data_IF_006652676932
#
_entry.id   IF_006652676932
#
_cell.length_a   1.000
_cell.length_b   1.000
_cell.length_c   1.000
_cell.angle_alpha   90.00
_cell.angle_beta   90.00
_cell.angle_gamma   90.00
#
_symmetry.space_group_name_H-M   'P 1'
#
loop_
_entity.id
_entity.type
_entity.pdbx_description
1 polymer ?
#
# COMPACT_ATOMS: atom_id res chain seq x y z
N UNK A 1 -26.73 9.66 -1.75
CA UNK A 1 -25.55 8.91 -1.98
C UNK A 1 -25.99 7.82 -2.15
N UNK A 2 -25.41 6.80 -3.69
CA UNK A 2 -26.00 5.75 -4.15
C UNK A 2 -25.81 4.69 -2.70
N UNK A 3 -26.91 3.79 -2.98
CA UNK A 3 -26.03 2.49 -2.24
C UNK A 3 -24.68 1.93 -2.21
N UNK A 4 -23.82 1.69 -1.41
CA UNK A 4 -22.40 0.96 -1.46
C UNK A 4 -22.59 -0.57 -1.97
N UNK A 5 -21.65 -0.37 -3.02
CA UNK A 5 -21.54 -1.99 -3.92
C UNK A 5 -21.19 -3.20 -2.86
N UNK A 6 -22.10 -4.49 -3.31
CA UNK A 6 -21.55 -5.48 -2.83
C UNK A 6 -21.00 -6.43 -3.50
N UNK A 7 -20.23 -7.42 -3.05
CA UNK A 7 -19.29 -8.51 -3.67
C UNK A 7 -20.66 -9.20 -4.34
N UNK A 8 -21.75 -9.43 -3.55
CA UNK A 8 -22.93 -10.72 -4.08
C UNK A 8 -23.66 -10.05 -4.78
N UNK A 9 -24.17 -8.40 -5.10
CA UNK A 9 -24.45 -8.05 -6.15
C UNK A 9 -23.45 -7.61 -7.57
N UNK A 10 -22.46 -7.86 -7.29
CA UNK A 10 -21.32 -7.51 -8.54
C UNK A 10 -21.24 -9.11 -8.97
N UNK A 11 -21.12 -9.90 -8.58
CA UNK A 11 -21.23 -10.97 -8.84
C UNK A 11 -22.32 -11.94 -9.27
N UNK A 12 -23.27 -11.14 -8.94
CA UNK A 12 -24.66 -11.92 -9.69
C UNK A 12 -25.00 -10.44 -11.02
N UNK A 13 -24.36 -9.71 -10.97
CA UNK A 13 -25.04 -8.29 -12.54
C UNK A 13 -24.28 -9.33 -13.42
N UNK A 14 -25.58 -8.62 -14.25
CA UNK A 14 -24.59 -9.12 -15.76
C UNK A 14 -23.46 -8.11 -16.58
N UNK A 15 -23.01 -8.46 -17.41
CA UNK A 15 -21.48 -7.56 -17.87
C UNK A 15 -21.87 -5.97 -17.73
N UNK A 16 -23.25 -5.83 -18.97
CA UNK A 16 -23.04 -4.27 -18.69
C UNK A 16 -23.49 -3.85 -17.44
N UNK A 17 -24.23 -3.81 -16.64
CA UNK A 17 -24.45 -3.70 -15.04
C UNK A 17 -23.21 -3.21 -14.43
N UNK A 18 -22.19 -4.69 -14.36
CA UNK A 18 -20.98 -4.82 -13.91
C UNK A 18 -20.11 -3.45 -13.88
N UNK A 19 -20.02 -3.39 -15.41
CA UNK A 19 -19.31 -2.15 -15.45
C UNK A 19 -19.65 -0.80 -15.44
N UNK A 20 -21.38 -0.59 -15.79
CA UNK A 20 -21.81 0.15 -14.73
C UNK A 20 -21.29 0.37 -13.71
N UNK A 21 -21.39 -0.39 -12.47
CA UNK A 21 -21.38 -0.27 -11.10
C UNK A 21 -19.78 -0.13 -11.17
N UNK A 22 -18.84 -0.04 -11.71
CA UNK A 22 -16.97 0.04 -11.79
C UNK A 22 -16.72 0.88 -12.39
N UNK A 23 -18.03 1.92 -13.58
CA UNK A 23 -17.23 2.74 -13.78
C UNK A 23 -16.82 4.09 -13.13
N UNK A 24 -15.49 5.06 -13.63
CA UNK A 24 -14.59 5.70 -13.20
C UNK A 24 -13.67 5.43 -12.49
N UNK A 25 -13.79 3.63 -11.92
CA UNK A 25 -12.35 2.74 -11.37
C UNK A 25 -11.26 3.36 -12.34
N UNK A 26 -11.16 2.57 -13.45
CA UNK A 26 -10.53 3.52 -14.44
C UNK A 26 -10.45 4.38 -15.46
N UNK A 27 -10.08 5.53 -15.48
CA UNK A 27 -11.39 6.27 -15.91
C UNK A 27 -10.20 6.82 -17.22
N UNK A 28 -11.03 7.07 -18.62
CA UNK A 28 -11.86 6.26 -19.12
C UNK A 28 -11.95 5.16 -19.98
N UNK A 29 -11.61 4.21 -19.18
CA UNK A 29 -11.14 3.03 -19.35
C UNK A 29 -12.37 1.78 -19.11
N UNK A 30 -13.20 1.79 -19.00
CA UNK A 30 -14.45 0.95 -19.09
C UNK A 30 -14.40 -0.39 -19.17
N UNK A 31 -13.66 -0.74 -20.32
CA UNK A 31 -12.69 -2.44 -20.47
C UNK A 31 -11.87 -3.14 -19.65
N UNK A 32 -11.49 -2.24 -18.68
CA UNK A 32 -10.95 -3.12 -17.60
C UNK A 32 -12.12 -3.52 -16.74
N UNK A 33 -12.92 -2.84 -16.41
CA UNK A 33 -14.07 -3.54 -15.40
C UNK A 33 -14.87 -4.67 -16.88
N UNK A 34 -15.15 -4.37 -17.78
CA UNK A 34 -16.02 -4.98 -18.79
C UNK A 34 -15.26 -6.44 -18.84
N UNK A 35 -13.93 -6.64 -19.01
CA UNK A 35 -13.10 -7.58 -19.76
C UNK A 35 -12.53 -8.70 -17.96
N UNK A 36 -12.55 -8.25 -16.68
CA UNK A 36 -12.70 -8.74 -15.53
C UNK A 36 -13.91 -9.29 -15.14
N UNK A 37 -15.02 -9.32 -15.61
CA UNK A 37 -16.33 -9.59 -15.78
C UNK A 37 -16.10 -11.29 -15.57
N UNK A 38 -15.41 -11.48 -16.41
CA UNK A 38 -15.46 -12.55 -16.78
C UNK A 38 -14.11 -14.00 -15.80
N UNK A 39 -13.88 -12.94 -14.80
CA UNK A 39 -13.04 -13.34 -13.76
C UNK A 39 -13.55 -13.71 -12.56
N UNK A 40 -14.87 -13.83 -11.99
CA UNK A 40 -16.10 -13.59 -11.10
C UNK A 40 -16.40 -15.13 -10.79
N UNK A 41 -16.80 -15.66 -9.79
CA UNK A 41 -17.18 -14.91 -8.55
C UNK A 41 -15.72 -14.50 -7.55
N UNK A 42 -15.59 -13.33 -7.36
CA UNK A 42 -14.41 -12.69 -6.25
C UNK A 42 -15.06 -12.97 -5.20
N UNK A 43 -14.23 -13.64 -4.59
CA UNK A 43 -13.89 -13.71 -2.75
C UNK A 43 -13.86 -12.69 -2.26
N UNK A 44 -13.04 -11.53 -2.71
CA UNK A 44 -13.13 -10.33 -1.56
C UNK A 44 -12.40 -8.89 -2.59
N UNK A 45 -13.08 -8.06 -2.04
CA UNK A 45 -12.29 -6.67 -3.02
C UNK A 45 -10.96 -6.39 -3.17
N UNK A 46 -10.07 -7.70 -2.43
CA UNK A 46 -8.96 -8.10 -2.76
C UNK A 46 -8.75 -8.63 -4.08
N UNK A 47 -9.38 -9.71 -3.99
CA UNK A 47 -9.56 -10.21 -5.25
C UNK A 47 -9.93 -9.60 -6.42
N UNK A 48 -11.01 -8.93 -6.66
CA UNK A 48 -11.91 -7.47 -7.72
C UNK A 48 -10.67 -6.62 -7.93
N UNK A 49 -9.72 -6.46 -7.00
CA UNK A 49 -8.46 -5.36 -7.57
C UNK A 49 -7.49 -5.62 -8.07
N UNK A 50 -7.36 -7.20 -7.78
CA UNK A 50 -6.58 -8.06 -8.22
C UNK A 50 -6.83 -8.59 -9.61
N UNK A 51 -8.14 -8.35 -9.93
CA UNK A 51 -8.67 -9.28 -11.31
C UNK A 51 -8.63 -7.98 -12.45
N UNK A 52 -9.00 -6.71 -11.65
CA UNK A 52 -8.65 -5.53 -13.10
C UNK A 52 -7.19 -5.50 -12.67
N UNK A 53 -6.49 -5.46 -12.19
CA UNK A 53 -5.07 -5.11 -12.54
C UNK A 53 -4.10 -6.33 -13.47
N UNK A 54 -4.76 -7.41 -13.20
CA UNK A 54 -4.55 -8.24 -13.99
C UNK A 54 -4.93 -8.28 -15.12
N UNK A 55 -6.15 -7.43 -15.60
CA UNK A 55 -6.77 -7.30 -16.82
C UNK A 55 -5.51 -6.92 -17.38
N UNK A 56 -5.06 -5.30 -17.19
CA UNK A 56 -4.30 -4.10 -17.73
C UNK A 56 -2.98 -5.04 -17.68
N UNK A 57 -2.79 -5.46 -16.99
CA UNK A 57 -1.06 -6.37 -17.16
C UNK A 57 -1.66 -7.17 -18.56
N UNK A 58 -2.56 -7.67 -18.21
CA UNK A 58 -2.38 -8.89 -19.93
C UNK A 58 -2.29 -8.26 -21.26
N UNK A 59 -3.08 -7.08 -20.89
CA UNK A 59 -3.44 -6.21 -21.80
C UNK A 59 -2.49 -5.91 -23.14
N UNK A 60 -1.43 -5.86 -22.17
CA UNK A 60 0.48 -5.25 -22.97
C UNK A 60 0.39 -3.93 -22.51
N UNK A 61 1.63 -3.20 -23.70
CA UNK A 61 2.64 -1.87 -23.45
C UNK A 61 0.94 -0.54 -23.98
N UNK A 62 0.76 -1.16 -24.93
CA UNK A 62 -0.13 -0.35 -25.73
C UNK A 62 -1.18 0.07 -25.01
N UNK A 63 -2.02 -0.89 -24.56
CA UNK A 63 -3.35 -0.28 -23.69
C UNK A 63 -2.54 0.27 -22.12
N UNK A 64 -1.55 0.32 -21.62
CA UNK A 64 -0.84 0.72 -20.71
C UNK A 64 -0.88 1.95 -20.89
N UNK A 65 -0.20 2.19 -22.12
CA UNK A 65 0.07 3.83 -22.09
C UNK A 65 -0.71 5.01 -22.58
N UNK A 66 -2.12 4.59 -23.57
CA UNK A 66 -3.47 4.87 -23.89
C UNK A 66 -3.67 5.12 -22.47
N UNK A 67 -4.52 3.99 -21.57
CA UNK A 67 -4.58 4.67 -19.99
C UNK A 67 -4.03 5.79 -19.28
N UNK A 68 -2.34 5.38 -19.23
CA UNK A 68 -1.63 6.54 -18.66
C UNK A 68 -1.97 8.15 -19.59
N UNK A 69 -2.09 8.16 -20.64
CA UNK A 69 -2.34 9.32 -21.87
C UNK A 69 -4.09 10.09 -21.15
N UNK A 70 -4.56 8.65 -20.92
CA UNK A 70 -5.76 9.55 -20.78
C UNK A 70 -6.09 9.63 -19.34
N UNK A 71 -5.00 10.02 -18.62
CA UNK A 71 -5.26 10.60 -17.27
C UNK A 71 -5.03 12.17 -17.30
N UNK A 72 -6.14 12.61 -16.81
CA UNK A 72 -5.50 14.49 -16.85
C UNK A 72 -4.53 14.56 -15.81
N UNK A 73 -3.83 15.62 -16.64
CA UNK A 73 -2.13 16.22 -15.75
C UNK A 73 -2.83 16.60 -14.38
N UNK A 74 -1.81 16.46 -13.38
CA UNK A 74 -1.78 17.43 -12.06
C UNK A 74 -1.55 18.79 -12.46
N UNK A 75 -2.52 19.60 -11.91
CA UNK A 75 -2.91 21.07 -11.66
C UNK A 75 -2.55 21.58 -13.53
N UNK A 76 -2.87 20.68 -14.10
CA UNK A 76 -2.94 21.05 -15.83
C UNK A 76 -4.06 21.88 -16.63
N UNK A 77 -4.45 22.20 -17.84
CA UNK A 77 -5.26 22.88 -18.19
C UNK A 77 -6.52 22.68 -17.72
N UNK A 78 -7.26 21.30 -17.41
CA UNK A 78 -7.96 20.64 -17.34
C UNK A 78 -8.83 21.47 -15.84
N UNK A 79 -7.59 21.15 -14.99
CA UNK A 79 -7.91 21.73 -13.21
C UNK A 79 -8.03 23.10 -13.68
N UNK A 80 -7.28 24.23 -14.35
CA UNK A 80 -7.75 25.57 -14.86
C UNK A 80 -9.05 25.84 -15.53
N UNK A 81 -9.02 25.20 -16.19
CA UNK A 81 -10.29 25.43 -17.03
C UNK A 81 -11.85 24.60 -16.74
N UNK A 82 -11.61 24.09 -15.02
CA UNK A 82 -12.80 23.00 -14.35
C UNK A 82 -13.47 22.58 -15.40
N UNK A 83 -12.66 21.61 -16.21
CA UNK A 83 -12.96 20.77 -17.10
C UNK A 83 -12.63 19.21 -16.72
N UNK A 84 -11.79 19.05 -15.50
CA UNK A 84 -11.80 18.10 -14.74
C UNK A 84 -13.38 17.07 -14.45
N UNK A 85 -13.20 15.21 -14.48
CA UNK A 85 -14.01 14.82 -13.98
C UNK A 85 -14.42 14.93 -12.29
N UNK A 86 -15.51 14.17 -11.98
CA UNK A 86 -15.97 15.11 -10.62
C UNK A 86 -15.15 14.10 -9.43
N UNK A 87 -14.43 13.25 -9.98
CA UNK A 87 -13.39 12.11 -8.95
C UNK A 87 -12.11 12.80 -9.28
N UNK A 88 -11.33 13.21 -10.63
CA UNK A 88 -10.66 13.72 -10.60
C UNK A 88 -10.50 15.18 -9.88
N UNK A 89 -11.65 15.77 -9.66
CA UNK A 89 -11.75 17.05 -8.99
C UNK A 89 -11.82 17.47 -7.60
N UNK A 90 -12.60 16.15 -6.92
CA UNK A 90 -12.22 15.95 -5.49
C UNK A 90 -10.94 15.61 -5.07
N UNK A 91 -10.11 14.62 -6.14
CA UNK A 91 -8.72 13.95 -5.70
C UNK A 91 -8.21 15.16 -5.90
N UNK A 92 -8.02 16.50 -6.71
CA UNK A 92 -6.43 17.32 -7.21
C UNK A 92 -7.00 18.26 -5.96
N UNK A 93 -8.44 18.42 -5.26
CA UNK A 93 -8.81 19.47 -4.09
C UNK A 93 -8.18 19.49 -2.98
N UNK A 94 -8.32 18.23 -2.48
CA UNK A 94 -7.62 17.51 -1.18
C UNK A 94 -6.33 17.57 -1.26
N UNK A 95 -5.45 17.52 -2.55
CA UNK A 95 -3.94 17.54 -2.22
C UNK A 95 -3.59 19.52 -2.07
N UNK A 96 -4.17 20.24 -2.40
CA UNK A 96 -4.34 21.47 -2.13
C UNK A 96 -4.01 22.30 -3.31
N UNK A 97 -3.79 21.18 -4.39
CA UNK A 97 -2.94 21.90 -5.87
C UNK A 97 -3.92 22.98 -6.84
N UNK A 98 -5.63 23.05 -5.98
CA UNK A 98 -6.21 23.98 -6.53
C UNK A 98 -6.01 25.27 -5.39
N UNK A 99 -4.74 25.58 -4.75
CA UNK A 99 -4.79 26.48 -3.96
C UNK A 99 -2.99 26.85 -4.04
N UNK A 100 -2.68 26.48 -5.17
CA UNK A 100 -1.17 26.46 -5.27
C UNK A 100 -0.50 27.85 -5.80
N UNK A 101 0.47 28.95 -5.52
CA UNK A 101 0.85 30.44 -5.87
C UNK A 101 1.30 30.10 -6.88
N UNK A 102 1.67 31.52 -7.88
CA UNK A 102 2.35 31.57 -9.24
C UNK A 102 3.43 30.56 -9.51
N UNK A 103 4.28 30.64 -8.33
CA UNK A 103 5.32 30.38 -8.24
C UNK A 103 5.79 28.69 -8.34
N UNK A 104 4.54 28.31 -7.45
CA UNK A 104 4.21 26.67 -7.07
C UNK A 104 3.89 26.67 -8.84
N UNK A 105 2.68 27.03 -9.22
CA UNK A 105 1.80 26.36 -10.51
C UNK A 105 3.11 26.48 -11.50
N UNK A 106 3.79 26.99 -11.90
CA UNK A 106 5.10 27.65 -12.68
C UNK A 106 5.84 26.22 -12.65
N UNK A 107 6.06 25.74 -11.53
CA UNK A 107 7.21 25.03 -10.88
C UNK A 107 6.50 23.19 -11.24
N UNK A 108 5.48 23.81 -11.40
CA UNK A 108 4.55 22.19 -11.78
C UNK A 108 4.67 22.12 -12.79
N UNK A 109 3.62 23.37 -13.45
CA UNK A 109 4.15 23.14 -15.38
C UNK A 109 5.49 22.74 -15.72
N UNK A 110 6.41 23.39 -15.38
CA UNK A 110 7.77 23.05 -15.36
C UNK A 110 8.12 21.64 -15.50
N UNK A 111 7.38 20.95 -14.72
CA UNK A 111 8.42 19.69 -13.60
C UNK A 111 7.28 18.80 -15.00
N UNK A 112 5.80 18.97 -15.11
CA UNK A 112 4.73 17.91 -16.04
C UNK A 112 5.69 18.12 -17.48
N UNK A 113 5.68 19.53 -18.21
CA UNK A 113 6.62 19.53 -19.46
C UNK A 113 7.75 18.72 -18.98
N UNK A 114 8.90 18.44 -18.46
CA UNK A 114 9.96 18.08 -18.02
C UNK A 114 10.14 16.45 -18.38
N UNK A 115 8.80 16.14 -17.66
CA UNK A 115 8.33 14.80 -17.37
C UNK A 115 8.30 14.25 -18.46
N UNK A 116 6.72 15.37 -19.19
CA UNK A 116 6.38 14.52 -20.65
C UNK A 116 7.29 14.37 -21.62
N UNK A 117 8.39 15.11 -21.69
CA UNK A 117 9.29 15.03 -22.72
C UNK A 117 10.33 13.79 -22.60
N UNK A 118 10.31 13.77 -21.68
CA UNK A 118 11.27 12.32 -21.04
C UNK A 118 10.73 10.85 -21.01
N UNK A 119 9.27 10.69 -20.22
CA UNK A 119 8.60 9.28 -20.48
C UNK A 119 7.43 9.04 -21.78
N UNK A 120 7.32 10.84 -22.41
CA UNK A 120 6.01 10.50 -23.32
C UNK A 120 4.94 10.31 -22.40
N UNK A 121 4.56 10.28 -21.54
CA UNK A 121 3.34 10.41 -20.79
C UNK A 121 2.78 11.43 -19.52
N UNK A 122 2.11 11.68 -19.10
CA UNK A 122 1.54 12.57 -17.80
C UNK A 122 2.16 12.41 -16.57
N UNK A 123 2.63 12.75 -15.51
CA UNK A 123 3.26 12.42 -14.65
C UNK A 123 1.99 12.05 -13.61
N UNK A 124 1.57 11.02 -13.00
CA UNK A 124 0.55 10.33 -12.41
C UNK A 124 0.93 9.93 -10.64
N UNK A 125 0.48 10.81 -10.16
CA UNK A 125 0.36 10.23 -8.61
C UNK A 125 -0.96 10.01 -8.08
N UNK A 126 -0.86 9.23 -7.06
CA UNK A 126 -2.52 9.03 -6.23
C UNK A 126 -2.46 9.87 -4.89
N UNK A 127 -3.07 10.97 -5.44
CA UNK A 127 -2.92 12.09 -4.80
C UNK A 127 -3.51 12.16 -3.07
N UNK A 128 -4.74 11.43 -2.66
CA UNK A 128 -5.14 10.67 -1.62
C UNK A 128 -3.89 10.54 -0.77
N UNK A 129 -2.96 9.62 -1.52
CA UNK A 129 -1.70 9.36 -0.68
C UNK A 129 -2.06 7.75 -0.19
N UNK A 130 -1.26 7.39 0.56
CA UNK A 130 -0.87 6.16 0.84
C UNK A 130 -2.26 5.85 2.21
N UNK A 131 -2.47 6.71 3.02
CA UNK A 131 -3.27 6.62 3.84
C UNK A 131 -5.33 7.47 3.46
N UNK A 132 -4.68 7.67 2.51
CA UNK A 132 -6.30 8.36 2.31
C UNK A 132 -6.14 9.95 2.55
N UNK A 133 -5.47 10.56 3.39
CA UNK A 133 -5.65 11.83 4.24
C UNK A 133 -4.72 12.73 3.15
N UNK A 134 -4.57 12.51 2.06
CA UNK A 134 -4.12 13.58 0.74
C UNK A 134 -2.36 13.51 0.77
N UNK A 135 -1.84 13.84 0.15
CA UNK A 135 -0.49 14.11 -0.10
C UNK A 135 -0.10 15.37 -0.32
N UNK A 136 0.55 16.04 0.56
CA UNK A 136 1.10 17.70 0.30
C UNK A 136 2.04 17.66 -0.73
N UNK A 137 1.46 19.10 -1.16
CA UNK A 137 2.61 19.41 -2.18
C UNK A 137 3.92 19.07 -2.16
N UNK A 138 5.26 19.64 -0.81
CA UNK A 138 5.94 18.92 -1.25
C UNK A 138 6.16 17.64 -1.44
N UNK A 139 5.54 16.64 -1.00
CA UNK A 139 5.57 15.37 -0.88
C UNK A 139 5.31 14.84 -2.29
N UNK A 140 4.05 16.06 -2.93
CA UNK A 140 4.19 15.48 -4.99
C UNK A 140 5.82 15.94 -5.35
N UNK A 141 6.07 17.26 -4.75
CA UNK A 141 7.27 17.50 -5.75
C UNK A 141 8.17 17.01 -5.78
N UNK A 142 8.61 16.24 -4.20
CA UNK A 142 9.48 15.34 -4.16
C UNK A 142 9.18 14.27 -5.17
N UNK A 143 8.36 13.85 -4.85
CA UNK A 143 7.95 12.47 -5.66
C UNK A 143 8.23 12.76 -7.21
N UNK A 144 8.10 13.90 -7.88
CA UNK A 144 8.26 14.37 -9.14
C UNK A 144 9.99 14.22 -9.05
N UNK A 145 10.41 15.16 -8.26
CA UNK A 145 11.94 15.21 -8.66
C UNK A 145 12.75 13.88 -8.30
N UNK A 146 12.01 12.73 -7.52
CA UNK A 146 12.63 11.63 -7.19
C UNK A 146 12.63 10.71 -8.41
N UNK A 147 11.33 10.71 -9.28
CA UNK A 147 10.89 9.85 -10.33
C UNK A 147 11.42 10.63 -11.66
N UNK A 148 11.96 11.39 -11.83
CA UNK A 148 12.25 12.20 -13.02
C UNK A 148 13.30 11.32 -13.14
N UNK A 149 14.80 10.71 -12.17
CA UNK A 149 15.46 9.72 -12.11
C UNK A 149 15.21 8.78 -12.53
N UNK A 150 14.26 7.80 -12.86
CA UNK A 150 13.95 6.60 -13.30
C UNK A 150 14.28 6.18 -14.78
N UNK A 151 14.86 5.36 -15.10
CA UNK A 151 14.59 4.33 -15.49
C UNK A 151 12.81 4.24 -16.47
N UNK A 152 12.49 4.93 -17.99
CA UNK A 152 11.80 4.58 -18.72
C UNK A 152 10.53 3.27 -18.41
N UNK A 153 11.14 2.15 -18.32
CA UNK A 153 10.51 0.95 -17.97
C UNK A 153 10.27 1.05 -16.48
N UNK A 154 10.97 1.05 -15.16
CA UNK A 154 10.51 1.55 -14.48
C UNK A 154 9.29 2.62 -13.81
N UNK A 155 9.73 3.63 -14.75
CA UNK A 155 8.49 4.50 -14.49
C UNK A 155 7.23 4.31 -14.99
N UNK A 156 6.95 3.72 -16.29
CA UNK A 156 5.47 2.95 -16.60
C UNK A 156 4.92 2.07 -15.54
N UNK A 157 5.83 1.42 -15.22
CA UNK A 157 5.21 0.58 -13.94
C UNK A 157 4.71 1.26 -12.85
N UNK A 158 5.75 2.49 -12.48
CA UNK A 158 5.72 3.78 -11.63
C UNK A 158 4.23 4.08 -11.47
N UNK A 159 4.25 4.83 -12.96
CA UNK A 159 3.10 5.20 -13.03
C UNK A 159 1.30 4.51 -13.05
N UNK A 160 1.83 3.26 -13.67
CA UNK A 160 0.47 1.98 -13.47
C UNK A 160 0.40 1.34 -11.90
N UNK A 161 1.17 1.56 -11.20
CA UNK A 161 1.28 1.41 -9.91
C UNK A 161 0.30 2.54 -9.41
N UNK A 162 0.25 3.92 -9.51
CA UNK A 162 -0.29 4.70 -8.80
C UNK A 162 -1.80 4.50 -9.82
N UNK A 163 -1.82 4.39 -10.55
CA UNK A 163 -3.33 4.48 -11.30
C UNK A 163 -3.76 2.87 -10.50
N UNK A 164 -3.39 1.99 -10.02
CA UNK A 164 -3.80 0.90 -9.49
C UNK A 164 -4.40 1.43 -8.25
N UNK A 165 -3.60 2.56 -7.70
CA UNK A 165 -3.91 3.06 -6.35
C UNK A 165 -4.57 3.65 -6.47
N UNK A 166 -4.89 4.58 -7.19
CA UNK A 166 -6.55 5.50 -7.58
C UNK A 166 -7.73 4.38 -7.69
N UNK A 167 -7.60 3.58 -8.75
CA UNK A 167 -8.42 2.67 -8.81
C UNK A 167 -9.41 1.49 -7.35
N UNK A 168 -7.85 1.79 -6.42
CA UNK A 168 -8.03 0.76 -5.15
C UNK A 168 -8.73 1.92 -4.28
N UNK A 169 -8.69 3.21 -4.22
CA UNK A 169 -9.25 4.57 -3.41
C UNK A 169 -10.84 4.42 -3.71
N UNK A 170 -10.74 4.39 -5.42
CA UNK A 170 -12.22 4.69 -5.68
C UNK A 170 -13.41 3.55 -5.47
N UNK A 171 -12.48 1.88 -5.28
CA UNK A 171 -13.44 1.18 -5.24
C UNK A 171 -13.68 1.02 -3.69
N UNK A 172 -12.69 1.19 -2.85
CA UNK A 172 -13.00 1.32 -1.92
C UNK A 172 -14.46 2.22 -1.59
N UNK A 173 -14.18 3.71 -2.07
CA UNK A 173 -14.97 4.63 -2.06
C UNK A 173 -16.66 3.91 -2.51
N UNK A 174 -16.74 3.09 -3.44
CA UNK A 174 -17.77 2.41 -3.96
C UNK A 174 -18.48 1.20 -2.68
N UNK A 175 -17.53 0.75 -2.52
CA UNK A 175 -18.17 -0.56 -1.59
C UNK A 175 -17.76 0.04 0.15
N UNK A 176 -18.06 1.53 0.21
CA UNK A 176 -17.62 1.91 1.69
C UNK A 176 -16.53 1.32 2.76
N UNK A 177 -15.55 0.49 2.07
CA UNK A 177 -14.83 0.05 2.24
C UNK A 177 -13.45 1.20 3.34
N UNK A 178 -12.94 -0.11 4.09
CA UNK A 178 -11.66 1.23 4.99
C UNK A 178 -10.99 -0.48 4.98
N UNK A 179 -9.13 0.52 4.81
CA UNK A 179 -7.99 -0.65 5.04
C UNK A 179 -8.37 -0.75 6.33
N UNK A 180 -8.74 -0.99 7.53
CA UNK A 180 -8.65 -1.04 8.73
C UNK A 180 -7.05 -1.84 9.26
N UNK A 181 -7.06 -2.57 8.54
CA UNK A 181 -5.97 -3.99 9.33
C UNK A 181 -5.22 -3.75 8.83
N UNK A 182 -4.91 -2.79 7.48
CA UNK A 182 -3.51 -2.92 6.79
C UNK A 182 -3.02 -0.97 7.55
N UNK A 183 -4.04 -0.28 7.79
CA UNK A 183 -3.43 0.75 8.87
C UNK A 183 -2.58 0.50 9.83
N UNK A 184 -3.46 -0.65 10.55
CA UNK A 184 -2.67 -0.80 11.72
C UNK A 184 -1.49 -1.55 11.94
N UNK A 185 -1.48 -2.59 10.76
CA UNK A 185 0.25 -3.19 10.14
C UNK A 185 0.86 -1.88 9.85
N UNK A 186 1.09 -0.63 9.26
CA UNK A 186 1.22 0.19 8.78
C UNK A 186 1.86 1.47 10.45
N UNK A 187 1.05 1.22 11.13
CA UNK A 187 1.15 1.67 12.71
C UNK A 187 2.21 1.07 13.68
N UNK A 188 2.12 -0.07 13.39
CA UNK A 188 3.23 -1.59 14.41
C UNK A 188 4.51 -0.71 13.57
N UNK A 189 4.81 -0.51 12.27
CA UNK A 189 5.78 -0.42 11.18
C UNK A 189 6.70 0.63 12.05
N UNK A 190 5.70 2.02 11.87
CA UNK A 190 6.06 3.50 12.20
C UNK A 190 6.31 3.36 13.84
N UNK A 191 5.71 2.55 14.82
CA UNK A 191 6.27 2.35 15.99
C UNK A 191 7.38 1.94 16.14
N UNK A 192 7.53 0.92 15.56
CA UNK A 192 8.62 0.06 15.90
C UNK A 192 10.38 0.87 14.81
N UNK A 193 9.96 1.62 13.64
CA UNK A 193 10.70 2.59 13.10
C UNK A 193 10.82 3.85 13.75
N UNK A 194 10.41 4.08 15.31
CA UNK A 194 10.98 4.82 16.08
C UNK A 194 11.96 4.59 17.14
N UNK A 195 13.16 3.06 16.80
CA UNK A 195 14.20 2.73 17.42
C UNK A 195 14.67 2.58 16.31
N UNK A 196 15.95 3.41 15.93
CA UNK A 196 17.27 3.31 15.82
C UNK A 196 18.06 3.72 16.14
N UNK A 197 19.62 3.18 15.84
CA UNK A 197 21.10 3.29 16.13
C UNK A 197 21.21 4.64 16.39
N UNK A 198 22.05 4.92 17.47
CA UNK A 198 22.68 6.46 17.42
C UNK A 198 23.41 6.91 16.22
N UNK A 199 23.67 8.04 15.92
CA UNK A 199 24.59 8.21 14.83
C UNK A 199 23.61 8.74 13.01
N UNK A 200 22.67 7.59 13.20
CA UNK A 200 21.65 7.33 11.92
C UNK A 200 20.28 8.44 12.27
N UNK A 201 19.65 8.09 13.80
CA UNK A 201 18.66 8.21 14.60
C UNK A 201 18.50 10.02 14.28
N UNK A 202 19.53 10.66 14.26
CA UNK A 202 19.91 12.30 14.43
C UNK A 202 19.84 12.84 13.10
N UNK A 203 19.89 12.08 12.13
CA UNK A 203 19.53 12.10 10.84
C UNK A 203 18.74 11.87 9.65
N UNK A 204 17.18 10.86 10.73
CA UNK A 204 16.04 10.89 10.75
C UNK A 204 16.56 9.32 9.95
N UNK A 205 17.88 8.57 9.62
CA UNK A 205 17.51 7.74 8.90
C UNK A 205 17.39 6.25 10.16
N UNK A 206 16.92 4.88 9.50
CA UNK A 206 16.56 3.54 10.49
C UNK A 206 17.55 2.96 9.81
N UNK A 207 18.31 2.42 11.65
CA UNK A 207 19.45 1.70 11.40
C UNK A 207 19.35 0.68 12.88
N UNK A 208 18.77 -0.46 12.53
CA UNK A 208 18.75 -1.45 14.00
C UNK A 208 19.93 -2.77 13.89
N UNK A 209 21.44 -2.37 14.61
CA UNK A 209 21.79 -3.46 14.24
C UNK A 209 22.09 -4.61 15.47
N UNK A 210 21.89 -5.88 15.48
CA UNK A 210 22.31 -6.88 15.88
C UNK A 210 22.33 -6.55 17.32
N UNK A 211 21.89 -6.82 18.70
CA UNK A 211 22.40 -6.40 20.00
C UNK A 211 22.55 -5.09 20.32
N UNK A 212 22.47 -3.94 19.68
CA UNK A 212 22.50 -2.57 20.16
C UNK A 212 21.23 -2.69 20.60
N UNK A 213 21.31 -1.14 21.79
CA UNK A 213 20.03 -0.73 22.37
C UNK A 213 18.66 -0.71 21.72
N UNK A 214 18.53 -0.29 20.58
CA UNK A 214 17.68 -0.05 19.37
C UNK A 214 17.13 -1.40 19.20
N UNK A 215 17.93 -2.35 18.62
CA UNK A 215 17.77 -3.87 18.13
C UNK A 215 16.53 -4.16 20.13
N UNK A 216 17.51 -4.16 20.63
CA UNK A 216 16.58 -4.65 21.86
C UNK A 216 15.26 -3.90 22.59
N UNK A 217 15.36 -2.85 22.11
CA UNK A 217 13.85 -2.15 22.00
C UNK A 217 12.90 -2.43 21.14
N UNK A 218 13.47 -2.70 19.94
CA UNK A 218 12.65 -3.26 18.95
C UNK A 218 12.08 -4.72 19.37
N UNK A 219 13.04 -5.97 19.67
CA UNK A 219 12.38 -6.86 20.45
C UNK A 219 11.21 -6.83 21.63
N UNK A 220 11.89 -6.37 22.92
CA UNK A 220 10.61 -5.83 23.83
C UNK A 220 9.59 -5.28 23.28
N UNK A 221 9.52 -4.63 22.26
CA UNK A 221 8.32 -4.25 21.78
C UNK A 221 7.49 -5.03 20.61
N UNK A 222 8.38 -5.82 19.52
CA UNK A 222 7.54 -6.94 19.10
C UNK A 222 6.86 -7.88 19.88
N UNK A 223 7.87 -8.23 21.22
CA UNK A 223 6.70 -8.96 22.47
C UNK A 223 5.69 -8.56 23.16
N UNK A 224 5.90 -7.03 23.02
CA UNK A 224 4.57 -6.74 23.71
C UNK A 224 3.14 -6.72 23.11
N UNK A 225 3.25 -6.61 21.41
CA UNK A 225 2.81 -6.27 20.32
C UNK A 225 2.49 -7.44 20.11
N UNK A 226 2.70 -8.92 20.64
CA UNK A 226 2.02 -10.14 20.09
C UNK A 226 1.46 -10.88 21.71
N UNK A 227 1.83 -10.55 22.52
CA UNK A 227 1.05 -10.66 23.96
C UNK A 227 -0.27 -9.96 23.50
N UNK A 228 -0.20 -8.40 23.40
CA UNK A 228 -1.34 -7.43 23.03
C UNK A 228 -2.30 -8.10 21.66
N UNK A 229 -1.60 -8.91 20.76
CA UNK A 229 -2.51 -9.25 19.46
C UNK A 229 -3.11 -10.70 20.13
N UNK A 230 -2.39 -10.96 21.18
CA UNK A 230 -3.51 -12.66 21.91
C UNK A 230 -2.99 -13.73 21.30
N UNK A 231 -1.39 -13.80 21.28
CA UNK A 231 -0.26 -15.07 21.36
C UNK A 231 -0.84 -15.63 22.37
N UNK A 232 -0.51 -17.04 22.66
CA UNK A 232 -0.81 -18.31 24.14
C UNK A 232 0.56 -18.00 24.13
N UNK A 233 1.56 -17.75 23.91
CA UNK A 233 2.86 -17.92 24.35
C UNK A 233 3.53 -16.82 23.24
N UNK A 234 4.70 -16.05 24.55
CA UNK A 234 5.24 -15.36 23.64
C UNK A 234 6.34 -15.44 24.42
N UNK A 235 7.83 -15.49 23.71
CA UNK A 235 9.32 -15.64 24.51
C UNK A 235 10.54 -14.94 23.11
N UNK A 236 11.36 -14.22 23.94
CA UNK A 236 12.64 -14.28 23.31
C UNK A 236 13.56 -15.30 23.74
N UNK A 237 13.91 -15.79 22.22
CA UNK A 237 15.05 -17.44 22.46
C UNK A 237 16.71 -16.58 22.38
N UNK A 238 16.89 -16.81 22.49
CA UNK A 238 18.86 -17.34 23.21
C UNK A 238 19.78 -16.43 22.45
N UNK A 239 19.13 -15.99 21.03
CA UNK A 239 19.93 -15.70 19.72
C UNK A 239 18.93 -14.12 19.85
N UNK A 240 18.36 -14.06 20.58
CA UNK A 240 17.26 -12.64 20.25
C UNK A 240 16.51 -13.04 19.49
N UNK A 241 15.94 -13.88 19.01
CA UNK A 241 14.06 -14.16 18.10
C UNK A 241 13.08 -13.74 18.66
N UNK A 242 12.43 -13.19 18.26
CA UNK A 242 11.19 -12.92 19.20
C UNK A 242 9.67 -13.99 18.53
N UNK A 243 9.56 -14.97 19.39
CA UNK A 243 8.68 -15.99 18.86
C UNK A 243 6.92 -15.71 19.49
N UNK A 244 6.31 -15.67 18.83
CA UNK A 244 5.14 -15.94 19.50
C UNK A 244 4.23 -17.29 18.58
N UNK A 245 3.46 -18.00 19.70
CA UNK A 245 2.82 -19.23 19.58
C UNK A 245 1.44 -18.70 19.77
N UNK A 246 0.37 -18.71 18.37
CA UNK A 246 -0.70 -19.48 18.55
C UNK A 246 -1.15 -20.49 18.81
N UNK A 247 -2.14 -21.20 19.68
CA UNK A 247 -2.12 -22.87 19.59
C UNK A 247 -3.44 -23.02 18.53
N UNK A 248 -3.60 -24.24 18.08
CA UNK A 248 -4.72 -24.87 17.28
C UNK A 248 -5.87 -25.06 18.29
N UNK A 249 -6.72 -25.61 17.99
CA UNK A 249 -7.86 -25.80 18.61
C UNK A 249 -7.17 -27.29 19.63
N UNK A 250 -6.23 -27.80 18.98
CA UNK A 250 -5.59 -28.81 20.11
C UNK A 250 -4.09 -28.30 20.24
N UNK A 251 -4.03 -27.81 21.31
CA UNK A 251 -2.42 -27.58 22.08
C UNK A 251 -1.23 -28.18 21.21
N UNK A 252 -1.51 -29.63 20.88
CA UNK A 252 -0.58 -30.56 20.59
C UNK A 252 -0.57 -30.12 19.05
N UNK A 253 -1.26 -29.69 18.49
CA UNK A 253 -1.34 -29.61 17.17
C UNK A 253 0.02 -29.06 15.91
N UNK A 254 0.26 -29.75 15.11
CA UNK A 254 1.43 -29.10 14.24
C UNK A 254 1.21 -27.85 13.91
N UNK A 255 2.53 -26.62 13.86
CA UNK A 255 2.26 -25.36 13.70
C UNK A 255 2.65 -24.88 12.45
N UNK A 256 1.79 -23.68 11.72
CA UNK A 256 2.45 -23.40 10.57
C UNK A 256 3.37 -22.03 10.84
N UNK A 257 4.49 -22.46 10.44
CA UNK A 257 5.53 -20.91 10.66
C UNK A 257 5.61 -20.03 10.02
N UNK A 258 5.79 -18.69 10.01
CA UNK A 258 6.01 -17.54 9.26
C UNK A 258 6.76 -16.32 9.99
N UNK A 259 7.36 -15.57 9.58
CA UNK A 259 8.42 -14.85 10.23
C UNK A 259 9.25 -14.28 9.13
N UNK A 260 9.86 -13.04 9.38
CA UNK A 260 11.32 -12.64 9.15
C UNK A 260 12.03 -11.65 10.07
N UNK A 261 12.97 -10.83 9.30
CA UNK A 261 13.56 -9.89 10.05
C UNK A 261 13.30 -8.32 10.87
N UNK A 262 13.13 -8.16 12.16
CA UNK A 262 13.69 -6.54 12.49
C UNK A 262 14.62 -5.42 13.00
N UNK A 263 16.01 -6.60 12.60
CA UNK A 263 17.58 -5.74 12.26
C UNK A 263 17.21 -5.05 10.84
N UNK A 264 18.32 -4.69 10.59
CA UNK A 264 18.19 -3.42 9.54
C UNK A 264 19.11 -2.98 8.80
N UNK A 265 19.87 -3.01 7.17
CA UNK A 265 20.65 -1.98 6.93
C UNK A 265 20.72 -0.42 7.14
N UNK A 266 21.74 -0.08 6.89
CA UNK A 266 21.44 1.56 6.84
C UNK A 266 21.08 1.98 5.99
N UNK A 267 19.50 2.59 6.93
CA UNK A 267 18.78 3.21 6.08
C UNK A 267 18.02 2.19 5.25
N UNK A 268 17.87 0.91 5.64
CA UNK A 268 16.77 -0.17 4.69
C UNK A 268 15.63 0.15 4.71
N UNK A 269 14.70 0.84 5.74
CA UNK A 269 13.69 1.29 5.29
C UNK A 269 12.73 0.52 6.47
N UNK A 270 11.79 1.20 6.86
CA UNK A 270 10.94 0.49 7.65
C UNK A 270 10.15 -0.30 7.12
N UNK A 271 9.72 -0.77 6.29
CA UNK A 271 8.81 -1.95 5.90
C UNK A 271 9.81 -3.54 5.74
N UNK A 272 10.79 -3.19 5.36
CA UNK A 272 12.14 -4.37 4.80
C UNK A 272 12.31 -5.17 6.34
N UNK A 273 11.88 -6.70 5.69
CA UNK A 273 11.73 -7.50 7.10
C UNK A 273 10.67 -7.52 7.68
N UNK A 274 10.13 -6.21 8.52
CA UNK A 274 9.08 -5.83 9.51
C UNK A 274 7.90 -6.49 8.92
N UNK A 275 7.28 -5.53 7.74
CA UNK A 275 6.38 -6.05 7.25
C UNK A 275 6.05 -8.16 7.30
N UNK A 276 6.97 -9.28 6.98
CA UNK A 276 6.62 -10.20 7.26
C UNK A 276 6.28 -10.81 8.98
N UNK A 277 6.43 -9.66 9.96
CA UNK A 277 6.32 -10.04 10.94
C UNK A 277 4.95 -9.28 11.58
N UNK A 278 4.50 -8.45 10.43
CA UNK A 278 3.39 -7.87 11.46
C UNK A 278 2.14 -8.32 10.62
N UNK A 279 2.20 -8.28 9.59
CA UNK A 279 1.55 -9.28 8.34
C UNK A 279 0.26 -10.12 9.61
N UNK A 280 1.19 -11.14 9.58
CA UNK A 280 0.99 -12.59 10.21
C UNK A 280 0.45 -12.03 11.98
N UNK A 281 0.77 -11.46 12.89
CA UNK A 281 1.09 -10.86 13.39
C UNK A 281 -1.03 -10.34 13.68
N UNK A 282 -1.27 -9.39 12.54
CA UNK A 282 -2.86 -8.82 12.28
C UNK A 282 -3.23 -10.16 12.29
N UNK A 283 -2.95 -11.75 11.33
CA UNK A 283 -3.98 -12.99 11.35
C UNK A 283 -4.69 -13.11 12.51
N UNK A 284 -3.47 -13.33 13.36
CA UNK A 284 -3.85 -14.04 14.43
C UNK A 284 -4.70 -12.89 15.63
N UNK A 285 -4.27 -11.44 16.00
CA UNK A 285 -5.22 -10.86 16.33
C UNK A 285 -6.56 -10.96 15.68
N UNK A 286 -6.99 -11.08 14.47
CA UNK A 286 -8.49 -11.30 14.17
C UNK A 286 -8.66 -12.79 14.38
N UNK A 287 -7.90 -13.64 14.24
CA UNK A 287 -8.45 -14.90 15.35
C UNK A 287 -8.72 -14.86 16.29
N UNK A 288 -8.01 -14.40 17.13
CA UNK A 288 -8.46 -14.13 18.40
C UNK A 288 -9.86 -13.57 18.66
N UNK A 289 -9.78 -12.56 17.92
CA UNK A 289 -11.50 -11.15 18.21
C UNK A 289 -12.14 -12.40 17.72
N UNK A 290 -11.83 -13.01 16.82
CA UNK A 290 -13.50 -13.90 16.52
C UNK A 290 -13.32 -15.34 17.47
N UNK A 291 -12.59 -15.33 18.06
CA UNK A 291 -12.40 -16.63 18.94
C UNK A 291 -12.41 -17.92 18.32
N UNK A 292 -11.64 -18.27 17.20
CA UNK A 292 -11.56 -18.44 16.39
C UNK A 292 -10.05 -19.72 16.42
N UNK A 293 -10.28 -20.82 16.66
CA UNK A 293 -8.86 -21.50 16.55
C UNK A 293 -8.78 -22.64 15.67
N UNK A 294 -7.44 -22.37 14.71
CA UNK A 294 -7.48 -23.56 13.40
C UNK A 294 -7.14 -24.82 14.07
N UNK A 295 -7.41 -25.74 13.31
CA UNK A 295 -6.50 -26.95 12.88
C UNK A 295 -5.00 -27.25 13.40
N UNK A 296 -4.13 -26.57 13.37
CA UNK A 296 -3.60 -26.32 13.49
C UNK A 296 -2.72 -24.51 14.11
N UNK A 297 -1.09 -25.14 14.88
CA UNK A 297 -1.15 -23.81 15.68
C UNK A 297 -0.77 -22.43 14.65
N UNK A 298 -0.18 -21.14 15.22
CA UNK A 298 0.17 -20.15 13.68
C UNK A 298 1.70 -19.62 14.82
N UNK A 299 2.76 -20.11 14.55
CA UNK A 299 3.86 -19.98 15.04
C UNK A 299 4.32 -18.62 14.28
N UNK A 300 4.88 -17.20 15.11
CA UNK A 300 5.57 -16.39 13.92
C UNK A 300 6.83 -16.26 14.98
N UNK A 301 7.74 -16.21 14.07
CA UNK A 301 8.79 -15.54 14.39
C UNK A 301 9.88 -14.47 13.67
N UNK A 302 10.20 -13.20 14.44
CA UNK A 302 10.68 -12.26 14.60
C UNK A 302 11.99 -12.46 14.36
N UNK A 303 13.31 -12.85 13.57
CA UNK A 303 14.60 -12.68 13.46
C UNK A 303 15.42 -11.66 13.80
N UNK A 304 16.09 -12.29 14.73
CA UNK A 304 16.99 -11.30 15.22
C UNK A 304 18.16 -10.84 14.49
N UNK A 305 18.78 -11.51 13.41
CA UNK A 305 19.42 -10.83 12.52
C UNK A 305 19.77 -11.98 11.43
N UNK A 306 19.42 -11.36 9.97
CA UNK A 306 19.43 -11.73 8.94
C UNK A 306 20.05 -11.03 7.73
N UNK A 307 20.45 -9.71 8.00
CA UNK A 307 20.77 -8.59 7.36
C UNK A 307 22.49 -8.43 7.47
N UNK A 308 22.98 -8.87 8.13
CA UNK A 308 24.40 -9.64 8.10
C UNK A 308 25.51 -8.05 8.48
N UNK A 309 25.34 -7.22 9.39
CA UNK A 309 25.91 -5.85 9.09
C UNK A 309 27.54 -6.07 9.07
N UNK A 310 28.29 -7.59 8.89
CA UNK A 310 29.85 -7.30 8.72
C UNK A 310 30.17 -6.53 7.85
N UNK A 311 29.93 -6.43 6.68
CA UNK A 311 30.56 -6.16 5.57
C UNK A 311 30.09 -4.42 5.15
#
# INVERSE_FOLDING_TARGET
>A
MAEPLTLERLNAAGQDDFTAALDGTYEPSPWIAREAWAMRPFASLAHLKHALALVLRRAGREPQFALIRAHPELAGKAMVDNTLTAESTNEQGKAGLTNCTPDELAKIQRLNAAYHSRFGFPFIVAVRGPRGTGLNKAQIMAAFERRMANHADFELQEALRNIHRIAEIRLADKFAAQPVLGNQVWDWQEMLAAHSDPGYAEHGQLTVTYLTEAHRACAQRISQCMFECGFDEVGIDAVGNVVGVYHGSDADARRLLTGSHYDTVRNGGKYDGRHGIFVPMACVRELQRAHLRLPFGIEVVAFAEEEGQRY
#
